data_IF_493752765050
#
_entry.id   IF_493752765050
#
_cell.length_a   1.000
_cell.length_b   1.000
_cell.length_c   1.000
_cell.angle_alpha   90.00
_cell.angle_beta   90.00
_cell.angle_gamma   90.00
#
_symmetry.space_group_name_H-M   'P 1'
#
loop_
_entity.id
_entity.type
_entity.pdbx_description
1 polymer ?
#
# COMPACT_ATOMS: atom_id res chain seq x y z
N UNK A 1 -9.48 4.90 23.50
CA UNK A 1 -10.32 3.68 22.80
C UNK A 1 -9.69 2.00 23.01
N UNK A 2 -8.56 2.28 22.77
CA UNK A 2 -7.84 1.21 22.68
C UNK A 2 -7.45 0.01 23.84
N UNK A 3 -8.00 0.24 25.18
CA UNK A 3 -7.37 -0.15 26.78
C UNK A 3 -8.62 -1.13 26.72
N UNK A 4 -9.76 -1.13 25.87
CA UNK A 4 -10.81 -2.74 25.98
C UNK A 4 -11.10 -3.88 25.52
N UNK A 5 -9.97 -3.96 24.40
CA UNK A 5 -9.63 -4.71 23.36
C UNK A 5 -8.39 -6.01 24.45
N UNK A 6 -9.04 -7.44 24.03
CA UNK A 6 -7.95 -8.44 24.33
C UNK A 6 -6.73 -7.71 23.71
N UNK A 7 -5.70 -8.56 24.23
CA UNK A 7 -4.48 -8.49 23.89
C UNK A 7 -4.18 -8.89 22.26
N UNK A 8 -4.48 -10.01 22.10
CA UNK A 8 -4.58 -10.39 20.69
C UNK A 8 -5.39 -9.49 19.60
N UNK A 9 -6.58 -8.83 19.79
CA UNK A 9 -6.90 -7.68 19.10
C UNK A 9 -6.19 -6.26 18.98
N UNK A 10 -5.30 -6.03 19.64
CA UNK A 10 -4.94 -4.93 20.29
C UNK A 10 -3.59 -5.33 19.31
N UNK A 11 -2.92 -6.38 18.87
CA UNK A 11 -1.89 -6.75 18.05
C UNK A 11 -1.81 -6.53 16.99
N UNK A 12 -3.18 -7.11 16.23
CA UNK A 12 -3.10 -7.20 15.17
C UNK A 12 -3.46 -6.47 14.65
N UNK A 13 -4.37 -5.27 15.41
CA UNK A 13 -4.94 -3.52 14.85
C UNK A 13 -3.73 -3.06 14.67
N UNK A 14 -2.50 -3.25 15.87
CA UNK A 14 -1.34 -2.43 14.88
C UNK A 14 -0.57 -3.02 13.88
N UNK A 15 -0.78 -4.77 14.21
CA UNK A 15 0.15 -4.87 12.53
C UNK A 15 -0.70 -4.50 11.23
N UNK A 16 -2.03 -4.33 11.50
CA UNK A 16 -3.05 -3.89 10.24
C UNK A 16 -2.61 -2.24 9.94
N UNK A 17 -2.26 -1.47 11.12
CA UNK A 17 -2.23 0.04 11.36
C UNK A 17 -0.65 -0.22 10.88
N UNK A 18 0.54 -0.46 10.82
CA UNK A 18 1.68 -0.49 10.09
C UNK A 18 1.75 -1.09 8.66
N UNK A 19 0.59 -2.00 8.13
CA UNK A 19 0.53 -2.52 7.14
C UNK A 19 -0.15 -1.26 6.23
N UNK A 20 -0.96 -0.64 6.53
CA UNK A 20 -1.99 0.46 5.75
C UNK A 20 -0.61 1.43 5.93
N UNK A 21 -0.20 1.91 6.60
CA UNK A 21 0.79 3.01 6.46
C UNK A 21 1.72 2.60 6.01
N UNK A 22 2.40 1.58 5.74
CA UNK A 22 3.43 1.35 5.26
C UNK A 22 3.31 1.05 3.61
N UNK A 23 1.76 0.70 3.10
CA UNK A 23 1.31 0.50 1.80
C UNK A 23 1.44 1.58 1.18
N UNK A 24 0.37 2.62 1.68
CA UNK A 24 0.26 4.10 1.54
C UNK A 24 1.62 5.19 0.92
N UNK A 25 2.60 4.92 1.85
CA UNK A 25 3.64 5.73 1.91
C UNK A 25 4.48 4.72 0.64
N UNK A 26 4.74 3.24 0.62
CA UNK A 26 5.10 2.46 -0.39
C UNK A 26 4.64 2.35 -1.62
N UNK A 27 3.03 3.04 -1.86
CA UNK A 27 1.89 3.36 -3.11
C UNK A 27 2.48 4.94 -3.18
N UNK A 28 2.85 5.16 -2.91
CA UNK A 28 2.88 6.85 -3.06
C UNK A 28 4.43 7.42 -3.93
N UNK A 29 5.81 6.54 -3.28
CA UNK A 29 7.00 6.23 -4.02
C UNK A 29 6.73 5.16 -5.39
N UNK A 30 6.16 4.81 -5.36
CA UNK A 30 6.18 3.77 -6.58
C UNK A 30 5.43 4.65 -7.76
N UNK A 31 4.35 5.29 -7.10
CA UNK A 31 3.38 5.98 -8.19
C UNK A 31 4.39 6.81 -8.86
N UNK A 32 5.13 7.89 -7.95
CA UNK A 32 6.18 8.72 -8.32
C UNK A 32 7.15 8.56 -9.27
N UNK A 33 7.53 6.84 -8.87
CA UNK A 33 9.00 6.66 -9.51
C UNK A 33 8.26 6.03 -11.10
N UNK A 34 7.15 5.53 -10.98
CA UNK A 34 6.82 5.17 -12.33
C UNK A 34 6.05 6.35 -13.20
N UNK A 35 5.56 7.48 -12.83
CA UNK A 35 5.48 8.18 -13.42
C UNK A 35 6.39 9.14 -14.17
N UNK A 36 7.74 8.96 -13.39
CA UNK A 36 9.15 9.92 -13.49
C UNK A 36 9.58 8.88 -14.69
N UNK A 37 9.16 7.20 -14.91
CA UNK A 37 9.98 6.27 -15.77
C UNK A 37 8.85 6.43 -17.07
N UNK A 38 7.71 6.68 -17.11
CA UNK A 38 6.72 6.99 -17.68
C UNK A 38 6.90 8.05 -18.76
N UNK A 39 7.36 9.26 -17.99
CA UNK A 39 7.46 10.30 -18.56
C UNK A 39 8.93 10.94 -19.33
N UNK A 40 9.93 9.89 -18.65
CA UNK A 40 10.96 10.08 -19.60
C UNK A 40 11.08 9.17 -20.69
N UNK A 41 10.81 8.07 -20.62
CA UNK A 41 10.25 6.98 -21.95
C UNK A 41 10.04 7.81 -22.86
N UNK A 42 8.77 8.45 -22.62
CA UNK A 42 8.01 8.87 -24.12
C UNK A 42 9.06 10.10 -24.28
N UNK A 43 9.69 10.81 -23.57
CA UNK A 43 10.61 12.37 -23.67
C UNK A 43 11.31 11.61 -24.54
N UNK A 44 12.12 10.39 -24.28
CA UNK A 44 13.11 9.58 -25.13
C UNK A 44 12.99 9.31 -26.34
N UNK A 45 11.79 8.62 -26.59
CA UNK A 45 10.70 8.58 -27.56
C UNK A 45 10.56 9.95 -28.50
N UNK A 46 9.81 10.50 -28.07
CA UNK A 46 9.89 11.71 -29.30
C UNK A 46 10.89 12.16 -29.32
N UNK A 47 12.29 12.12 -28.75
CA UNK A 47 13.12 13.06 -28.83
C UNK A 47 14.35 12.21 -30.10
N UNK A 48 14.33 10.69 -29.98
CA UNK A 48 14.25 10.11 -31.41
C UNK A 48 13.86 10.35 -33.08
N UNK A 49 12.30 10.36 -32.34
CA UNK A 49 11.71 10.76 -33.67
C UNK A 49 12.30 11.95 -34.45
N UNK A 50 12.00 13.12 -33.20
CA UNK A 50 12.38 14.31 -33.41
C UNK A 50 14.20 14.54 -34.24
N UNK A 51 15.33 13.98 -33.80
CA UNK A 51 16.50 13.81 -34.23
C UNK A 51 16.30 12.79 -35.74
N UNK A 52 15.52 11.84 -35.90
CA UNK A 52 15.54 10.66 -37.32
C UNK A 52 15.20 11.84 -38.16
N UNK A 53 13.61 12.86 -37.74
CA UNK A 53 12.93 13.57 -38.86
C UNK A 53 13.84 14.53 -39.40
N UNK A 54 14.99 15.28 -37.89
CA UNK A 54 15.75 16.61 -38.61
C UNK A 54 16.99 15.60 -39.56
N UNK A 55 17.16 14.54 -39.36
CA UNK A 55 18.28 14.07 -40.02
C UNK A 55 17.90 14.01 -41.47
N UNK A 56 16.63 13.05 -41.66
CA UNK A 56 15.72 13.25 -43.10
C UNK A 56 15.89 14.48 -43.68
N UNK A 57 15.92 15.53 -42.95
CA UNK A 57 15.67 17.24 -43.29
C UNK A 57 17.49 17.28 -44.10
N UNK A 58 18.07 17.23 -43.06
CA UNK A 58 20.08 17.22 -42.91
C UNK A 58 20.48 16.63 -44.09
N UNK A 59 20.25 15.92 -44.51
CA UNK A 59 20.14 14.62 -45.42
C UNK A 59 19.80 15.23 -47.19
N UNK A 60 18.72 15.51 -47.17
CA UNK A 60 17.75 16.13 -48.12
C UNK A 60 18.42 17.38 -48.67
N UNK A 61 18.85 18.48 -47.62
CA UNK A 61 19.45 19.40 -48.13
C UNK A 61 21.19 19.40 -48.25
N UNK A 62 22.06 18.12 -47.31
CA UNK A 62 23.27 18.19 -47.87
C UNK A 62 23.62 17.33 -49.30
N UNK A 63 22.76 16.48 -49.33
CA UNK A 63 22.98 15.29 -50.41
C UNK A 63 21.93 15.55 -51.75
N UNK A 64 20.62 15.63 -51.62
CA UNK A 64 19.83 15.33 -52.39
C UNK A 64 19.87 17.09 -53.10
N UNK A 65 19.72 18.25 -52.68
CA UNK A 65 19.18 19.30 -53.15
C UNK A 65 20.55 19.39 -54.22
N UNK A 66 21.90 19.23 -53.97
CA UNK A 66 22.87 19.66 -54.74
C UNK A 66 22.79 18.72 -56.20
N UNK A 67 22.79 17.97 -56.05
CA UNK A 67 21.86 16.69 -57.08
C UNK A 67 20.82 17.05 -58.14
N UNK A 68 19.89 17.78 -57.41
CA UNK A 68 18.61 17.94 -58.47
C UNK A 68 18.90 19.24 -58.89
N UNK A 69 19.59 20.17 -58.01
CA UNK A 69 19.56 21.75 -58.76
C UNK A 69 19.54 21.69 -60.20
N UNK A 70 20.87 20.57 -60.85
CA UNK A 70 21.33 21.08 -62.06
C UNK A 70 20.28 20.91 -63.20
N UNK A 71 18.92 20.07 -62.73
CA UNK A 71 17.87 19.08 -63.81
C UNK A 71 16.60 19.80 -63.14
N UNK A 72 16.77 20.95 -62.56
CA UNK A 72 14.71 21.66 -62.43
C UNK A 72 14.62 22.25 -63.60
N UNK A 73 13.39 21.59 -63.36
CA UNK A 73 12.68 22.01 -65.10
C UNK A 73 11.98 23.30 -63.80
N UNK A 74 11.62 24.59 -64.94
CA UNK A 74 11.48 26.02 -64.55
C UNK A 74 9.95 25.84 -65.04
N UNK A 75 8.89 25.13 -65.21
CA UNK A 75 7.96 25.38 -65.14
C UNK A 75 7.05 24.64 -64.25
N UNK A 76 7.82 23.58 -63.78
CA UNK A 76 7.00 22.55 -62.55
C UNK A 76 7.97 22.40 -61.48
N UNK A 77 6.87 22.64 -60.45
CA UNK A 77 7.91 22.78 -59.11
C UNK A 77 7.53 21.80 -58.41
N UNK A 78 9.36 21.08 -58.42
CA UNK A 78 9.53 19.62 -57.26
C UNK A 78 9.83 19.82 -56.39
N UNK A 79 8.95 19.14 -55.32
CA UNK A 79 8.53 19.28 -53.69
C UNK A 79 9.77 18.85 -53.42
N UNK A 80 10.15 17.56 -53.83
CA UNK A 80 11.47 17.05 -53.53
C UNK A 80 12.97 17.29 -53.20
N UNK A 81 12.50 18.99 -53.55
CA UNK A 81 14.08 19.86 -53.23
C UNK A 81 13.90 20.33 -51.63
N UNK A 82 12.98 20.33 -51.33
CA UNK A 82 12.24 20.92 -50.35
C UNK A 82 12.50 20.10 -48.87
N UNK A 83 13.25 20.49 -47.69
CA UNK A 83 13.61 19.58 -46.72
C UNK A 83 12.43 19.50 -45.87
N UNK A 84 11.61 19.96 -45.85
CA UNK A 84 10.23 19.87 -44.93
C UNK A 84 9.63 19.05 -45.62
N UNK A 85 9.72 18.80 -47.21
CA UNK A 85 8.94 18.45 -47.74
C UNK A 85 8.96 16.80 -47.56
N UNK A 86 10.41 16.27 -47.75
CA UNK A 86 11.22 15.13 -47.77
C UNK A 86 10.72 14.65 -46.11
N UNK A 87 11.27 15.20 -45.45
CA UNK A 87 10.70 15.03 -43.49
C UNK A 87 9.13 14.28 -43.72
N UNK A 88 8.40 15.61 -44.34
CA UNK A 88 6.98 15.52 -43.87
C UNK A 88 6.59 13.94 -44.86
N UNK A 89 6.91 13.82 -45.81
CA UNK A 89 6.28 12.73 -46.60
C UNK A 89 7.11 11.25 -45.82
N UNK A 90 8.28 11.43 -45.70
CA UNK A 90 8.80 10.30 -44.88
C UNK A 90 7.95 9.83 -43.61
N UNK A 91 7.66 11.04 -42.44
CA UNK A 91 6.79 10.81 -41.87
C UNK A 91 5.54 10.32 -42.00
N UNK A 92 5.27 10.61 -43.49
CA UNK A 92 3.46 9.85 -43.87
C UNK A 92 3.62 8.68 -43.54
N UNK A 93 4.91 8.39 -44.13
CA UNK A 93 5.44 6.67 -44.69
C UNK A 93 5.27 5.76 -43.27
N UNK A 94 5.86 6.64 -42.48
CA UNK A 94 5.55 5.99 -40.91
C UNK A 94 4.11 5.99 -40.22
N UNK A 95 3.38 6.62 -40.26
CA UNK A 95 2.16 6.92 -40.06
C UNK A 95 1.44 5.63 -40.43
N UNK A 96 1.48 5.33 -42.25
CA UNK A 96 0.73 4.44 -42.49
C UNK A 96 1.35 3.03 -41.87
N UNK A 97 2.36 3.20 -41.03
CA UNK A 97 2.44 1.99 -40.37
C UNK A 97 1.23 1.70 -38.70
N UNK A 98 0.62 0.66 -38.83
CA UNK A 98 -0.23 0.39 -37.71
C UNK A 98 0.60 1.21 -36.26
N UNK A 99 1.07 0.15 -36.13
CA UNK A 99 2.28 0.43 -34.52
C UNK A 99 2.76 1.96 -34.61
N UNK A 100 2.45 2.75 -35.36
CA UNK A 100 2.74 4.37 -35.25
C UNK A 100 1.81 5.52 -35.95
N UNK A 101 0.52 4.75 -36.02
CA UNK A 101 -0.72 5.61 -36.76
C UNK A 101 -0.92 6.56 -35.79
N UNK A 102 -0.38 6.80 -34.68
CA UNK A 102 -1.04 7.64 -33.35
C UNK A 102 0.12 8.55 -33.38
N UNK A 103 1.42 8.90 -33.69
CA UNK A 103 2.36 9.47 -33.95
C UNK A 103 1.74 10.59 -35.00
N UNK A 104 2.44 11.95 -34.58
CA UNK A 104 2.30 13.30 -35.37
C UNK A 104 3.58 13.76 -35.22
N UNK A 105 3.94 14.53 -36.78
CA UNK A 105 4.79 15.69 -37.21
C UNK A 105 4.34 16.74 -37.48
N UNK A 106 4.41 17.90 -37.30
CA UNK A 106 4.57 19.04 -37.80
C UNK A 106 5.49 20.23 -37.65
N UNK A 107 6.19 20.81 -38.64
CA UNK A 107 6.42 22.15 -38.38
C UNK A 107 5.49 23.06 -39.09
N UNK A 108 5.19 23.45 -37.12
CA UNK A 108 4.29 24.28 -36.79
C UNK A 108 5.06 26.24 -37.31
N UNK A 109 4.88 26.69 -38.53
CA UNK A 109 5.39 27.23 -38.51
C UNK A 109 4.02 28.68 -38.79
N UNK A 110 4.52 30.28 -37.83
CA UNK A 110 3.50 30.83 -37.96
C UNK A 110 2.96 32.02 -39.66
N UNK A 111 3.93 31.66 -40.22
CA UNK A 111 3.75 32.10 -41.87
C UNK A 111 3.87 31.28 -42.28
N UNK A 112 3.34 29.68 -42.92
CA UNK A 112 3.62 28.74 -43.83
C UNK A 112 3.06 29.11 -45.46
N UNK A 113 4.12 28.31 -45.99
CA UNK A 113 4.09 27.94 -47.52
C UNK A 113 2.71 27.42 -47.88
N UNK A 114 2.91 25.94 -47.12
CA UNK A 114 1.80 25.27 -46.79
C UNK A 114 0.68 25.50 -45.42
N UNK A 115 -0.69 25.69 -45.80
CA UNK A 115 -1.41 26.01 -44.65
C UNK A 115 -1.88 24.79 -43.54
N UNK A 116 -1.12 23.70 -44.14
CA UNK A 116 -1.31 22.33 -43.55
C UNK A 116 -0.22 22.71 -42.30
N UNK A 117 0.84 23.27 -42.33
CA UNK A 117 1.97 24.14 -41.76
C UNK A 117 1.45 24.88 -40.53
N UNK A 118 0.66 25.56 -40.60
CA UNK A 118 0.42 26.47 -39.83
C UNK A 118 -0.05 26.75 -38.26
N UNK A 119 0.88 27.31 -37.67
CA UNK A 119 0.74 26.88 -36.46
C UNK A 119 -0.74 27.20 -35.89
N UNK A 120 -1.18 25.85 -34.71
CA UNK A 120 -2.22 26.42 -33.75
C UNK A 120 -1.79 27.32 -32.74
N UNK A 121 -2.82 27.44 -31.96
CA UNK A 121 -3.19 28.96 -31.22
C UNK A 121 -1.65 28.08 -29.59
N UNK A 122 -1.61 26.73 -29.37
CA UNK A 122 -0.65 25.76 -28.26
C UNK A 122 0.30 26.18 -29.12
N UNK A 123 0.85 25.95 -30.41
CA UNK A 123 1.91 25.87 -30.83
C UNK A 123 2.64 27.16 -31.36
N UNK A 124 1.56 28.30 -31.40
CA UNK A 124 2.05 29.71 -31.42
C UNK A 124 2.87 30.15 -29.65
N UNK A 125 1.94 29.56 -28.72
CA UNK A 125 2.57 29.81 -27.36
C UNK A 125 3.92 29.49 -27.14
N UNK A 126 4.19 28.28 -27.52
CA UNK A 126 5.60 27.44 -27.60
C UNK A 126 6.51 28.01 -28.60
N UNK A 127 6.20 28.70 -30.00
CA UNK A 127 7.32 29.67 -30.49
C UNK A 127 7.77 30.39 -29.62
N UNK A 128 6.34 31.34 -28.78
CA UNK A 128 6.85 32.53 -28.58
C UNK A 128 7.86 32.37 -26.90
N UNK A 129 8.03 30.99 -26.77
CA UNK A 129 8.98 31.10 -25.57
C UNK A 129 10.24 30.79 -26.11
N UNK A 130 10.46 30.20 -27.44
CA UNK A 130 11.64 30.19 -27.75
C UNK A 130 12.35 31.77 -28.60
N UNK A 131 10.88 32.42 -29.14
CA UNK A 131 11.49 33.72 -29.01
C UNK A 131 11.91 34.52 -28.03
N UNK A 132 11.21 34.65 -26.46
CA UNK A 132 11.54 34.78 -25.47
C UNK A 132 13.25 34.69 -24.85
N UNK A 133 13.17 33.37 -24.65
CA UNK A 133 14.87 32.82 -25.00
C UNK A 133 15.44 32.10 -25.75
N UNK A 134 16.21 32.81 -26.40
CA UNK A 134 17.27 31.44 -27.48
C UNK A 134 18.35 30.78 -27.30
N UNK A 135 18.23 30.82 -25.95
CA UNK A 135 18.77 29.45 -25.04
C UNK A 135 18.20 28.15 -25.10
N UNK A 136 16.39 28.25 -25.12
CA UNK A 136 16.22 27.18 -24.60
C UNK A 136 15.91 26.27 -26.41
N UNK A 137 16.79 25.21 -26.42
CA UNK A 137 16.73 24.38 -27.50
C UNK A 137 15.65 23.64 -27.78
N UNK A 138 14.76 23.14 -26.97
CA UNK A 138 13.71 22.54 -26.96
C UNK A 138 12.42 22.18 -25.82
N UNK A 139 11.88 22.55 -25.94
CA UNK A 139 10.31 22.47 -24.97
C UNK A 139 10.00 21.01 -25.06
N UNK A 140 9.44 20.34 -23.92
CA UNK A 140 8.55 19.37 -23.96
C UNK A 140 7.78 18.92 -22.99
N UNK A 141 6.31 18.30 -23.08
CA UNK A 141 5.54 18.49 -21.92
C UNK A 141 4.08 17.33 -22.55
N UNK A 142 3.21 18.02 -21.87
CA UNK A 142 1.80 17.61 -22.05
C UNK A 142 0.49 18.74 -22.24
N UNK A 143 0.20 18.41 -23.88
CA UNK A 143 -1.03 18.78 -24.18
C UNK A 143 -2.44 18.18 -24.56
N UNK A 144 -3.64 18.26 -24.42
CA UNK A 144 -4.33 17.79 -24.86
C UNK A 144 -5.28 17.89 -26.22
N UNK A 145 -4.90 17.10 -27.00
CA UNK A 145 -5.48 17.31 -28.57
C UNK A 145 -6.51 16.31 -28.86
N UNK A 146 -7.54 17.13 -29.75
CA UNK A 146 -8.90 15.73 -29.78
C UNK A 146 -9.38 14.90 -28.36
N UNK A 147 -9.32 15.60 -27.17
CA UNK A 147 -9.84 14.77 -26.37
C UNK A 147 -8.62 13.57 -25.68
N UNK A 148 -7.03 13.69 -26.16
CA UNK A 148 -6.14 12.85 -25.59
C UNK A 148 -5.53 13.90 -25.40
N UNK A 149 -4.49 13.11 -24.28
CA UNK A 149 -3.35 13.76 -23.76
C UNK A 149 -2.29 13.05 -24.48
N UNK A 150 -1.56 14.21 -24.92
CA UNK A 150 -0.39 13.86 -26.27
C UNK A 150 0.85 14.35 -25.38
N UNK A 151 1.98 13.44 -25.42
CA UNK A 151 3.14 14.13 -25.38
C UNK A 151 3.71 15.03 -26.60
N UNK A 152 4.36 16.12 -26.28
CA UNK A 152 4.50 16.99 -27.32
C UNK A 152 6.12 17.05 -26.81
N UNK A 153 6.88 16.83 -28.18
CA UNK A 153 8.38 17.75 -28.04
C UNK A 153 8.40 19.12 -29.09
N UNK A 154 8.90 19.62 -28.67
CA UNK A 154 9.47 21.07 -29.75
C UNK A 154 10.92 21.50 -29.67
N UNK A 155 11.05 21.94 -31.61
CA UNK A 155 12.50 22.34 -31.45
C UNK A 155 12.45 23.68 -32.26
N UNK A 156 12.96 24.75 -32.18
CA UNK A 156 13.40 25.85 -32.53
C UNK A 156 13.45 25.90 -34.09
N UNK A 157 12.45 26.11 -34.88
CA UNK A 157 12.73 26.12 -36.27
C UNK A 157 13.52 27.59 -36.47
N UNK A 158 14.40 27.83 -37.05
CA UNK A 158 15.00 29.04 -37.49
C UNK A 158 15.60 28.49 -38.84
N UNK A 159 15.38 29.82 -39.36
CA UNK A 159 16.38 30.19 -41.00
C UNK A 159 17.58 30.28 -41.17
N UNK A 160 18.61 28.71 -40.30
CA UNK A 160 19.61 29.15 -40.75
C UNK A 160 20.70 29.43 -41.74
N UNK A 161 20.13 29.48 -43.05
CA UNK A 161 21.17 29.63 -44.27
C UNK A 161 20.19 30.24 -45.23
N UNK A 162 21.06 31.07 -45.78
CA UNK A 162 20.65 32.28 -46.73
C UNK A 162 19.93 31.12 -47.92
N UNK A 163 20.08 30.15 -48.30
CA UNK A 163 19.02 29.71 -48.90
C UNK A 163 17.67 29.78 -49.04
N UNK A 164 17.57 29.66 -48.03
CA UNK A 164 16.31 29.63 -47.25
C UNK A 164 15.17 30.94 -47.96
N UNK A 165 16.20 31.96 -48.57
CA UNK A 165 15.65 33.17 -48.90
C UNK A 165 15.67 33.33 -50.22
N UNK A 166 16.30 31.85 -51.27
CA UNK A 166 15.73 32.05 -52.59
C UNK A 166 14.82 31.45 -52.68
N UNK A 167 13.67 31.30 -51.57
CA UNK A 167 12.38 30.88 -51.94
C UNK A 167 11.02 31.08 -50.64
N UNK A 168 11.76 31.93 -49.70
CA UNK A 168 10.81 32.57 -48.95
C UNK A 168 11.25 33.89 -48.86
N UNK A 169 12.11 34.92 -49.33
CA UNK A 169 12.22 36.04 -49.00
C UNK A 169 10.94 36.95 -49.68
N UNK A 170 11.12 37.10 -51.04
CA UNK A 170 9.62 37.70 -51.56
C UNK A 170 8.91 37.28 -52.64
N UNK A 171 7.99 37.51 -53.01
CA UNK A 171 7.38 36.44 -53.96
C UNK A 171 7.72 36.58 -55.90
N UNK A 172 8.51 37.98 -55.75
CA UNK A 172 9.65 38.26 -57.16
C UNK A 172 10.65 37.53 -56.86
N UNK A 173 11.93 37.05 -55.80
CA UNK A 173 12.82 36.16 -55.89
C UNK A 173 12.47 34.62 -55.85
N UNK A 174 11.33 34.75 -55.65
CA UNK A 174 10.89 33.47 -55.45
C UNK A 174 11.09 32.47 -57.01
N UNK A 175 10.88 30.91 -56.97
CA UNK A 175 10.50 30.27 -58.38
C UNK A 175 9.32 30.81 -59.02
N UNK A 176 9.37 30.97 -59.77
CA UNK A 176 7.61 31.41 -60.57
C UNK A 176 6.51 29.80 -60.12
N UNK A 177 7.70 28.23 -60.60
CA UNK A 177 6.73 27.47 -60.02
C UNK A 177 6.57 27.45 -58.83
N UNK A 178 6.70 27.46 -57.94
CA UNK A 178 6.63 27.43 -56.39
C UNK A 178 5.36 28.80 -56.22
N UNK A 179 5.25 29.80 -56.79
CA UNK A 179 4.55 30.61 -56.63
C UNK A 179 3.51 30.65 -57.38
N UNK A 180 3.19 29.54 -58.30
CA UNK A 180 2.26 29.07 -59.01
C UNK A 180 1.42 28.24 -58.35
N UNK A 181 1.78 27.51 -57.74
CA UNK A 181 1.86 26.19 -56.57
C UNK A 181 1.05 27.06 -55.60
N UNK A 182 1.37 28.00 -54.84
CA UNK A 182 1.32 28.01 -53.32
C UNK A 182 0.73 29.25 -53.16
N UNK A 183 0.68 30.24 -54.31
CA UNK A 183 0.00 31.66 -54.41
C UNK A 183 1.31 32.56 -53.56
N UNK A 184 1.21 33.72 -53.53
CA UNK A 184 2.32 34.69 -53.08
C UNK A 184 1.98 35.39 -51.93
N UNK A 185 0.59 35.08 -50.90
CA UNK A 185 0.55 35.52 -49.92
C UNK A 185 0.93 35.02 -48.41
N UNK A 186 1.54 33.84 -48.88
CA UNK A 186 1.88 32.96 -47.41
C UNK A 186 3.21 32.43 -47.61
N UNK A 187 4.28 32.31 -46.86
CA UNK A 187 5.58 32.17 -46.97
C UNK A 187 6.97 32.60 -47.60
N UNK A 188 6.14 34.17 -47.05
CA UNK A 188 7.75 34.78 -47.26
C UNK A 188 7.48 35.76 -46.66
N UNK A 189 8.43 36.84 -46.68
CA UNK A 189 8.89 37.91 -45.89
C UNK A 189 10.39 37.23 -44.28
N UNK A 190 10.81 35.87 -44.78
CA UNK A 190 11.91 35.71 -44.16
C UNK A 190 13.37 35.92 -43.70
N UNK A 191 13.83 36.21 -42.89
CA UNK A 191 14.92 37.09 -42.14
C UNK A 191 16.07 35.89 -42.01
N UNK A 192 17.04 35.90 -42.11
CA UNK A 192 18.29 35.16 -41.67
C UNK A 192 18.17 35.14 -40.41
N UNK A 193 18.13 33.86 -39.60
CA UNK A 193 18.58 33.91 -38.34
C UNK A 193 17.53 33.78 -37.90
N UNK A 194 16.42 34.65 -38.04
CA UNK A 194 14.41 34.73 -37.77
C UNK A 194 13.88 33.36 -37.52
N UNK A 195 13.37 33.04 -36.43
CA UNK A 195 12.37 32.48 -35.70
C UNK A 195 11.21 32.24 -36.65
N UNK A 196 10.94 31.70 -37.53
CA UNK A 196 9.24 31.44 -37.74
C UNK A 196 8.36 30.00 -37.48
N UNK A 197 9.29 29.18 -36.49
CA UNK A 197 8.11 28.60 -36.71
C UNK A 197 9.08 27.16 -35.20
N UNK A 198 8.06 26.22 -34.89
CA UNK A 198 8.79 25.27 -34.28
C UNK A 198 8.61 23.76 -35.47
N UNK A 199 9.58 22.87 -34.74
CA UNK A 199 9.17 21.29 -35.13
C UNK A 199 8.49 20.42 -34.22
N UNK A 200 7.48 20.12 -34.28
CA UNK A 200 7.01 19.44 -33.57
C UNK A 200 6.85 17.68 -33.61
N UNK A 201 6.49 16.96 -32.47
CA UNK A 201 6.34 15.65 -32.92
C UNK A 201 5.62 15.56 -30.93
N UNK A 202 4.41 14.56 -31.83
CA UNK A 202 3.09 14.25 -31.00
C UNK A 202 3.12 13.20 -30.46
N UNK A 203 2.96 12.32 -29.36
CA UNK A 203 3.55 10.89 -28.75
C UNK A 203 1.95 11.13 -27.97
N UNK A 204 0.79 9.76 -28.35
CA UNK A 204 0.37 9.31 -26.83
C UNK A 204 0.48 9.42 -25.91
N UNK A 205 0.55 9.54 -24.90
CA UNK A 205 0.32 9.60 -23.46
C UNK A 205 -0.29 8.54 -22.96
N UNK A 206 -1.59 8.60 -23.65
CA UNK A 206 -2.32 7.18 -22.80
C UNK A 206 -1.63 5.75 -22.72
N UNK A 207 -1.40 5.33 -23.76
CA UNK A 207 -1.40 4.15 -23.64
C UNK A 207 -0.04 3.73 -22.29
N UNK A 208 0.82 4.59 -22.73
CA UNK A 208 2.24 5.01 -21.47
C UNK A 208 1.86 4.65 -19.93
N UNK A 209 0.70 5.97 -19.87
CA UNK A 209 0.54 6.12 -18.27
C UNK A 209 -0.72 4.65 -18.21
N UNK A 210 -1.20 3.95 -19.49
CA UNK A 210 -2.77 2.75 -18.77
C UNK A 210 -1.35 1.88 -18.47
N UNK A 211 -0.71 1.69 -19.20
CA UNK A 211 0.53 0.53 -18.91
C UNK A 211 1.23 1.08 -17.51
N UNK A 212 1.27 2.16 -16.84
CA UNK A 212 2.01 2.25 -15.45
C UNK A 212 1.00 2.17 -14.82
N UNK A 213 0.17 2.67 -15.04
CA UNK A 213 -1.27 2.33 -13.81
C UNK A 213 -1.25 1.08 -13.44
N UNK A 214 -1.60 0.15 -14.47
CA UNK A 214 -1.41 -1.64 -14.96
C UNK A 214 -0.67 -2.39 -13.89
N UNK A 215 0.64 -1.42 -14.52
CA UNK A 215 1.99 -2.29 -13.43
C UNK A 215 1.95 -1.74 -11.86
N UNK A 216 1.46 -0.66 -11.62
CA UNK A 216 0.93 -0.24 -10.15
C UNK A 216 0.13 -1.17 -9.67
N UNK A 217 -0.70 -1.42 -10.31
CA UNK A 217 -2.11 -2.40 -9.62
C UNK A 217 -1.18 -3.50 -9.00
N UNK A 218 -0.47 -4.02 -9.88
CA UNK A 218 -0.07 -5.93 -10.35
C UNK A 218 0.72 -5.27 -8.96
N UNK A 219 1.50 -4.92 -8.55
CA UNK A 219 3.00 -4.72 -7.67
C UNK A 219 1.97 -4.28 -6.57
N UNK A 220 1.35 -3.62 -6.47
CA UNK A 220 0.39 -3.96 -5.08
C UNK A 220 -0.32 -4.36 -4.45
N UNK A 221 -0.88 -5.03 -5.61
CA UNK A 221 -1.91 -5.86 -5.55
C UNK A 221 -0.84 -7.45 -5.02
N UNK A 222 -0.01 -7.82 -5.68
CA UNK A 222 1.19 -8.87 -5.29
C UNK A 222 1.39 -8.59 -3.85
N UNK A 223 2.27 -6.67 -3.07
CA UNK A 223 2.42 -6.77 -2.17
C UNK A 223 1.21 -7.22 -1.14
N UNK A 224 0.42 -6.48 -1.31
CA UNK A 224 -1.01 -6.30 -0.52
C UNK A 224 -1.17 -7.81 -0.21
N UNK A 225 -1.27 -8.94 -0.84
CA UNK A 225 -1.48 -10.35 -0.59
C UNK A 225 -0.60 -10.89 -0.19
N UNK A 226 1.00 -11.31 -0.26
CA UNK A 226 2.07 -11.09 0.47
C UNK A 226 1.48 -10.87 2.04
N UNK A 227 1.72 -9.78 2.19
CA UNK A 227 1.46 -9.24 3.91
C UNK A 227 0.44 -9.13 4.23
N UNK A 228 -0.88 -9.82 3.84
CA UNK A 228 -2.05 -10.10 4.09
C UNK A 228 -2.02 -11.42 4.33
N UNK A 229 -1.60 -12.48 3.64
CA UNK A 229 -1.42 -13.64 3.87
C UNK A 229 0.05 -14.21 5.17
N UNK A 230 0.62 -12.97 5.38
CA UNK A 230 1.58 -12.80 6.50
C UNK A 230 1.30 -12.59 7.66
N UNK A 231 0.13 -11.61 7.57
CA UNK A 231 -0.83 -10.86 8.83
C UNK A 231 -1.69 -12.27 9.15
N UNK A 232 -2.23 -13.22 8.26
CA UNK A 232 -3.17 -14.52 8.11
C UNK A 232 -2.32 -15.55 8.92
N UNK A 233 -1.42 -15.71 8.61
CA UNK A 233 -0.40 -17.00 9.22
C UNK A 233 0.13 -16.38 10.27
N UNK A 234 0.24 -15.63 10.49
CA UNK A 234 1.06 -14.80 11.72
C UNK A 234 -0.13 -14.82 13.23
N UNK A 235 -1.38 -14.56 12.70
CA UNK A 235 -2.66 -14.64 13.69
C UNK A 235 -3.09 -16.18 13.60
N UNK A 236 -2.79 -16.68 12.87
CA UNK A 236 -3.41 -19.00 12.56
C UNK A 236 -2.19 -19.04 13.70
N UNK A 237 -0.54 -18.67 13.67
CA UNK A 237 0.05 -19.56 14.47
C UNK A 237 0.16 -18.56 15.65
N UNK A 238 0.12 -17.65 16.51
CA UNK A 238 -0.37 -16.26 17.59
C UNK A 238 -1.41 -16.97 18.19
N UNK A 239 -2.35 -17.56 17.64
CA UNK A 239 -3.71 -17.70 18.83
C UNK A 239 -3.78 -19.28 19.29
N UNK A 240 -3.43 -20.02 19.03
CA UNK A 240 -3.33 -21.65 19.55
C UNK A 240 -2.15 -21.30 20.19
N UNK A 241 -1.27 -20.80 20.19
CA UNK A 241 0.43 -20.87 20.42
C UNK A 241 0.42 -19.88 21.77
N UNK A 242 0.34 -18.85 21.86
CA UNK A 242 0.27 -18.01 22.61
C UNK A 242 -1.03 -17.61 23.29
N UNK A 243 -2.40 -16.60 22.49
CA UNK A 243 -2.79 -16.29 23.13
C UNK A 243 -4.43 -17.30 24.14
N UNK A 244 -4.33 -18.75 23.48
CA UNK A 244 -5.20 -19.39 24.39
C UNK A 244 -4.75 -19.82 25.46
N UNK A 245 -3.35 -20.48 25.76
CA UNK A 245 -2.87 -20.80 26.84
C UNK A 245 -2.72 -19.65 28.18
N UNK A 246 -2.07 -18.76 27.31
CA UNK A 246 -2.13 -17.51 28.65
C UNK A 246 -3.94 -16.83 28.76
N UNK A 247 -4.51 -17.28 28.40
CA UNK A 247 -6.37 -16.86 28.81
C UNK A 247 -6.48 -17.72 29.16
N UNK A 248 -6.09 -19.18 29.09
CA UNK A 248 -6.64 -20.29 30.16
C UNK A 248 -5.89 -19.55 31.90
N UNK A 249 -4.37 -19.64 31.85
CA UNK A 249 -3.93 -19.33 33.14
C UNK A 249 -4.13 -18.48 33.62
N UNK A 250 -4.68 -17.33 33.27
CA UNK A 250 -5.36 -15.81 33.93
C UNK A 250 -7.18 -16.22 34.20
N UNK A 251 -7.65 -16.84 33.44
CA UNK A 251 -8.72 -17.45 34.43
C UNK A 251 -9.08 -18.22 35.24
N UNK A 252 -8.04 -19.09 35.29
CA UNK A 252 -7.55 -19.83 36.21
C UNK A 252 -7.12 -19.48 37.82
N UNK A 253 -6.10 -18.40 37.80
CA UNK A 253 -5.63 -17.52 38.47
C UNK A 253 -7.01 -16.53 38.78
N UNK A 254 -7.49 -15.98 38.54
CA UNK A 254 -8.85 -15.53 38.11
C UNK A 254 -9.79 -15.94 39.87
N UNK A 255 -10.05 -17.67 38.98
CA UNK A 255 -11.04 -18.75 40.08
C UNK A 255 -10.21 -18.87 41.40
N UNK A 256 -9.04 -18.85 41.12
CA UNK A 256 -8.42 -19.28 42.35
C UNK A 256 -8.18 -18.40 43.39
N UNK A 257 -8.20 -17.36 42.89
CA UNK A 257 -8.50 -16.12 43.85
C UNK A 257 -9.68 -15.37 44.22
N UNK A 258 -10.66 -16.25 43.22
CA UNK A 258 -12.09 -15.43 43.79
C UNK A 258 -12.65 -16.99 44.78
N UNK A 259 -12.45 -17.97 44.75
CA UNK A 259 -12.75 -19.36 45.22
C UNK A 259 -11.98 -19.29 46.36
N UNK A 260 -10.86 -18.69 46.78
CA UNK A 260 -10.62 -18.61 48.33
C UNK A 260 -11.14 -18.20 48.86
N UNK A 261 -11.83 -16.70 48.59
CA UNK A 261 -12.98 -16.09 49.23
C UNK A 261 -14.06 -16.66 49.72
N UNK A 262 -15.07 -17.49 48.83
CA UNK A 262 -15.97 -17.65 48.75
C UNK A 262 -16.06 -19.34 49.06
N UNK A 263 -15.46 -20.42 49.26
CA UNK A 263 -15.16 -21.60 50.02
C UNK A 263 -16.04 -22.44 49.30
N UNK A 264 -15.98 -22.24 47.91
CA UNK A 264 -16.03 -23.59 47.04
C UNK A 264 -15.36 -23.93 46.85
N UNK A 265 -15.07 -25.22 46.11
CA UNK A 265 -14.03 -26.23 44.97
C UNK A 265 -13.20 -25.24 44.27
N UNK A 266 -12.48 -24.37 44.25
CA UNK A 266 -12.11 -23.04 43.42
C UNK A 266 -11.20 -23.57 42.05
N UNK A 267 -11.49 -24.77 41.63
CA UNK A 267 -10.85 -25.60 40.30
C UNK A 267 -11.57 -26.95 40.19
N UNK A 268 -12.08 -27.05 38.94
CA UNK A 268 -12.41 -28.48 38.25
C UNK A 268 -11.28 -28.91 37.89
N UNK A 269 -11.31 -30.84 37.59
CA UNK A 269 -10.45 -31.63 37.48
C UNK A 269 -10.22 -31.45 36.06
N UNK A 270 -11.26 -31.12 35.32
CA UNK A 270 -11.41 -30.89 33.84
C UNK A 270 -10.22 -29.59 33.62
N UNK A 271 -10.61 -28.48 34.22
CA UNK A 271 -9.15 -27.44 34.27
C UNK A 271 -7.77 -27.74 34.72
N UNK A 272 -7.34 -28.49 35.68
CA UNK A 272 -6.47 -28.91 35.87
C UNK A 272 -5.77 -30.15 34.99
N UNK A 273 -6.77 -30.70 34.29
CA UNK A 273 -6.15 -31.34 32.85
C UNK A 273 -6.05 -30.64 31.63
N UNK A 274 -6.37 -29.34 31.30
CA UNK A 274 -5.97 -28.76 30.25
C UNK A 274 -4.95 -27.98 30.45
N UNK A 275 -4.67 -27.37 32.10
CA UNK A 275 -3.31 -26.92 32.42
C UNK A 275 -2.15 -28.19 32.14
N UNK A 276 -2.14 -29.58 32.41
CA UNK A 276 -1.25 -30.30 32.47
C UNK A 276 -0.74 -30.67 30.85
N UNK A 277 -1.73 -30.30 29.69
CA UNK A 277 -1.79 -30.18 28.66
C UNK A 277 -0.54 -29.14 28.10
N UNK A 278 -0.66 -28.17 28.58
CA UNK A 278 -0.11 -26.70 28.58
C UNK A 278 1.41 -26.74 29.42
N UNK A 279 1.49 -27.45 30.24
CA UNK A 279 2.49 -27.59 31.08
C UNK A 279 3.56 -28.71 30.47
N UNK A 280 3.24 -29.62 29.88
CA UNK A 280 3.95 -30.49 28.81
C UNK A 280 4.66 -29.95 27.86
N UNK A 281 4.03 -28.31 27.16
CA UNK A 281 5.26 -27.37 26.43
C UNK A 281 6.65 -27.58 27.03
N UNK A 282 7.24 -27.52 25.87
CA UNK A 282 8.98 -27.16 25.85
C UNK A 282 9.30 -25.82 26.33
N UNK A 283 8.52 -24.81 25.69
CA UNK A 283 8.85 -23.45 25.40
C UNK A 283 8.32 -22.53 27.02
N UNK A 284 8.91 -21.50 27.14
CA UNK A 284 8.62 -20.39 28.08
C UNK A 284 7.39 -21.10 28.54
N UNK A 285 6.04 -21.15 28.03
CA UNK A 285 4.39 -20.46 28.62
C UNK A 285 4.62 -22.07 28.50
N UNK A 286 5.03 -23.06 28.73
CA UNK A 286 5.25 -24.76 29.62
C UNK A 286 5.80 -24.53 30.46
N UNK A 287 6.81 -24.27 30.37
CA UNK A 287 7.53 -23.82 31.60
C UNK A 287 6.44 -23.01 33.12
N UNK A 288 6.31 -21.82 32.60
CA UNK A 288 5.65 -21.19 33.39
C UNK A 288 3.97 -21.63 33.94
N UNK A 289 3.53 -22.69 32.92
CA UNK A 289 2.06 -23.61 32.61
C UNK A 289 2.60 -24.61 34.34
N UNK A 290 4.01 -25.48 34.12
CA UNK A 290 4.64 -26.03 35.06
C UNK A 290 4.60 -25.63 36.11
N UNK A 291 5.22 -24.40 36.46
CA UNK A 291 5.29 -23.89 37.66
C UNK A 291 4.04 -23.38 38.41
N UNK A 292 3.13 -22.70 37.72
CA UNK A 292 1.37 -22.44 38.30
C UNK A 292 0.72 -23.31 38.17
N UNK A 293 1.03 -24.58 37.60
CA UNK A 293 0.15 -26.30 38.21
C UNK A 293 0.64 -26.75 39.37
N UNK A 294 2.21 -26.49 40.03
CA UNK A 294 2.74 -26.66 41.05
C UNK A 294 2.01 -25.69 41.56
N UNK A 295 2.22 -24.34 41.84
CA UNK A 295 1.35 -23.50 43.45
C UNK A 295 0.24 -24.03 42.92
N UNK A 296 -0.51 -24.55 42.07
CA UNK A 296 -2.25 -24.77 42.02
C UNK A 296 -2.10 -25.54 43.30
N UNK A 297 -1.47 -26.95 42.75
CA UNK A 297 -1.58 -28.15 43.61
C UNK A 297 -0.98 -27.89 45.56
N UNK A 298 -0.21 -26.90 45.72
CA UNK A 298 -0.33 -26.46 46.65
C UNK A 298 -1.02 -25.81 47.59
N UNK A 299 -1.71 -24.86 46.85
CA UNK A 299 -2.90 -24.26 47.26
C UNK A 299 -3.80 -24.96 47.63
N UNK A 300 -4.15 -25.67 46.74
CA UNK A 300 -5.49 -26.69 47.08
C UNK A 300 -5.38 -27.74 47.82
N UNK A 301 -3.89 -27.79 48.58
CA UNK A 301 -3.52 -29.18 49.56
C UNK A 301 -3.13 -28.13 50.76
N UNK A 302 -2.91 -27.43 50.79
CA UNK A 302 -2.94 -25.96 51.86
C UNK A 302 -4.54 -25.91 52.12
N UNK A 303 -5.32 -25.74 51.13
CA UNK A 303 -6.84 -24.98 51.77
C UNK A 303 -7.70 -26.35 51.96
N UNK A 304 -7.34 -27.72 51.50
CA UNK A 304 -8.22 -29.37 52.10
C UNK A 304 -7.21 -28.93 53.40
N UNK A 305 -6.16 -29.12 54.10
CA UNK A 305 -5.99 -29.34 55.19
C UNK A 305 -5.82 -28.64 56.29
N UNK A 306 -6.31 -26.97 56.15
CA UNK A 306 -6.75 -25.88 56.96
C UNK A 306 -8.36 -26.57 56.60
N UNK A 307 -9.03 -27.02 55.97
CA UNK A 307 -10.27 -27.46 55.79
C UNK A 307 -10.45 -28.76 56.90
N UNK A 308 -9.77 -29.89 56.57
CA UNK A 308 -9.88 -30.89 58.08
C UNK A 308 -9.29 -30.41 58.97
N UNK A 309 -8.38 -29.46 59.69
CA UNK A 309 -8.20 -29.21 60.87
C UNK A 309 -9.56 -27.98 61.18
N UNK A 310 -9.95 -27.08 60.41
CA UNK A 310 -11.39 -26.46 60.77
C UNK A 310 -12.94 -27.24 60.93
N UNK A 311 -12.49 -28.31 60.38
CA UNK A 311 -13.88 -29.62 60.86
C UNK A 311 -13.38 -30.50 62.21
N UNK A 312 -11.96 -30.54 62.74
CA UNK A 312 -11.56 -31.23 63.74
C UNK A 312 -11.98 -30.54 64.96
N UNK A 313 -11.35 -29.15 64.28
CA UNK A 313 -12.15 -27.49 65.77
C UNK A 313 -13.43 -27.64 66.11
N UNK A 314 -13.99 -27.86 64.71
CA UNK A 314 -15.79 -27.87 64.85
C UNK A 314 -16.38 -29.07 65.74
N UNK A 315 -15.92 -30.21 65.79
CA UNK A 315 -15.83 -31.29 66.52
C UNK A 315 -16.16 -31.44 67.76
N UNK A 316 -14.34 -31.15 67.54
CA UNK A 316 -14.01 -31.03 69.69
C UNK A 316 -14.51 -30.19 69.95
N UNK A 317 -15.22 -28.65 69.53
CA UNK A 317 -15.83 -27.93 70.12
C UNK A 317 -17.69 -27.97 70.64
N UNK A 318 -17.85 -28.49 69.63
CA UNK A 318 -18.96 -29.36 69.55
C UNK A 318 -19.36 -30.54 70.88
N UNK A 319 -18.34 -31.71 70.88
CA UNK A 319 -17.83 -32.63 71.99
C UNK A 319 -18.04 -32.32 72.84
N UNK A 320 -17.17 -30.62 73.40
CA UNK A 320 -16.59 -30.02 74.30
C UNK A 320 -18.06 -28.91 74.88
N UNK A 321 -18.80 -28.61 73.95
CA UNK A 321 -20.16 -28.11 74.38
C UNK A 321 -21.36 -28.77 75.23
N UNK A 322 -21.00 -30.14 74.23
CA UNK A 322 -22.02 -31.15 74.82
C UNK A 322 -21.93 -32.09 76.19
N UNK A 323 -20.29 -32.04 76.43
CA UNK A 323 -19.41 -32.53 77.71
C UNK A 323 -20.45 -31.38 78.45
N UNK A 324 -20.41 -30.03 78.50
CA UNK A 324 -20.62 -28.75 79.04
C UNK A 324 -22.35 -29.14 79.58
N UNK A 325 -23.35 -29.04 78.64
CA UNK A 325 -24.78 -29.23 78.60
C UNK A 325 -25.05 -30.68 79.71
N UNK A 326 -24.05 -31.69 79.15
CA UNK A 326 -24.31 -32.62 80.14
C UNK A 326 -24.03 -32.44 81.60
N UNK A 327 -22.66 -31.96 81.60
CA UNK A 327 -22.48 -31.36 83.08
C UNK A 327 -23.61 -30.20 83.87
N UNK A 328 -24.04 -29.64 83.08
CA UNK A 328 -25.00 -28.39 83.48
C UNK A 328 -26.25 -29.84 83.39
N UNK A 329 -26.80 -30.35 83.19
CA UNK A 329 -28.07 -31.12 83.41
C UNK A 329 -27.44 -32.23 84.98
N UNK A 330 -26.42 -32.52 84.55
CA UNK A 330 -25.89 -33.42 85.78
C UNK A 330 -26.53 -32.71 87.05
N UNK A 331 -26.30 -31.55 87.15
CA UNK A 331 -25.68 -30.56 88.53
C UNK A 331 -27.04 -30.03 88.49
N UNK A 332 -28.50 -30.05 87.72
CA UNK A 332 -29.51 -29.66 87.97
C UNK A 332 -29.99 -30.07 89.56
N UNK A 333 -30.62 -29.69 90.56
CA UNK A 333 -31.67 -30.01 91.29
C UNK A 333 -32.24 -31.61 91.35
N UNK A 334 -33.36 -31.61 89.91
CA UNK A 334 -33.47 -32.92 89.49
C UNK A 334 -32.95 -34.02 89.58
N UNK A 335 -32.20 -33.64 88.74
CA UNK A 335 -30.53 -34.73 88.64
C UNK A 335 -30.36 -35.90 89.81
N UNK A 336 -29.89 -34.41 90.81
CA UNK A 336 -29.64 -34.87 91.97
C UNK A 336 -30.01 -35.74 93.00
N UNK A 337 -31.63 -35.54 92.67
CA UNK A 337 -32.76 -36.11 93.36
C UNK A 337 -32.82 -37.61 93.07
N UNK A 338 -33.10 -37.45 91.70
CA UNK A 338 -32.68 -38.60 91.19
C UNK A 338 -32.11 -39.56 91.26
N UNK A 339 -30.72 -39.38 91.25
CA UNK A 339 -29.96 -40.18 91.58
C UNK A 339 -29.92 -40.85 92.95
N UNK A 340 -30.13 -39.59 94.29
CA UNK A 340 -30.46 -40.01 95.78
C UNK A 340 -31.64 -40.78 96.35
N UNK A 341 -32.70 -41.00 94.73
CA UNK A 341 -33.82 -41.91 94.99
C UNK A 341 -33.10 -43.36 94.56
N UNK A 342 -32.50 -43.38 93.70
CA UNK A 342 -31.82 -44.75 92.93
C UNK A 342 -30.71 -44.91 93.90
N UNK A 343 -30.13 -44.43 95.22
CA UNK A 343 -29.60 -44.86 95.67
C UNK A 343 -30.24 -45.00 96.95
N UNK A 344 -31.14 -44.59 97.42
CA UNK A 344 -31.94 -45.30 98.75
C UNK A 344 -32.92 -46.84 98.04
N UNK A 345 -32.65 -46.98 96.86
CA UNK A 345 -33.41 -48.04 96.45
C UNK A 345 -32.88 -49.13 96.20
N UNK A 346 -31.06 -48.84 96.16
CA UNK A 346 -30.07 -49.73 96.03
C UNK A 346 -29.90 -50.40 97.40
N UNK A 347 -29.56 -49.43 98.58
CA UNK A 347 -29.42 -49.41 100.15
C UNK A 347 -30.74 -50.25 100.35
N UNK A 348 -32.00 -50.29 99.72
CA UNK A 348 -33.26 -50.82 100.33
C UNK A 348 -33.15 -52.60 99.77
N UNK A 349 -32.55 -52.27 98.22
CA UNK A 349 -31.95 -53.86 97.89
C UNK A 349 -31.01 -54.73 98.42
N UNK A 350 -30.37 -53.57 99.61
CA UNK A 350 -28.83 -54.38 99.76
C UNK A 350 -29.19 -54.87 101.74
N UNK A 351 -30.17 -54.57 102.03
CA UNK A 351 -30.81 -55.02 103.52
C UNK A 351 -31.48 -56.00 103.34
N UNK A 352 -31.68 -56.86 102.21
CA UNK A 352 -32.53 -57.57 101.90
C UNK A 352 -31.60 -59.15 101.62
N UNK A 353 -30.30 -59.08 101.81
CA UNK A 353 -29.10 -60.25 101.08
C UNK A 353 -28.16 -60.34 102.74
N UNK A 354 -28.89 -60.03 103.50
CA UNK A 354 -27.96 -60.29 105.01
C UNK A 354 -28.72 -61.13 105.91
N UNK A 355 -29.51 -61.82 106.01
CA UNK A 355 -30.33 -62.79 106.77
C UNK A 355 -29.54 -64.32 107.50
#
# INVERSE_FOLDING_TARGET
MLNRFKLGTKLSLLLISIFILGSVLGGVVLERILEQRAENQITQRGLVLMQTISSVRDYTNLNIVPLLQANLDPKEFTPEIVPSYAARQVFEILHKNQDYADLAYKEAVLNPTNLNDRADSFETSVIQQFEQDAKIKQISGFRQLRNEKMFYSARPLRVGKASCLQCHSTPAVAPKSMVKAYGEKNGFGWQLNSLIGAQMVYVPATEVFQSTQRAFFSVMGLFIGIFATAIWLLNFVLKPTVLRPVQQLARLSKRLGEGAVKSEPAIDEMETRRLAVVAKRQDELGQLAAVFQRMVQEVMAREQRLRQQIRELRFEIDEGRRQKEVEEITETDYFQELQKQAQEFRNQSAEYDDE
#
